data_IF_397361288578
#
_entry.id   IF_397361288578
#
_cell.length_a   1.000
_cell.length_b   1.000
_cell.length_c   1.000
_cell.angle_alpha   90.00
_cell.angle_beta   90.00
_cell.angle_gamma   90.00
#
_symmetry.space_group_name_H-M   'P 1'
#
loop_
_entity.id
_entity.type
_entity.pdbx_description
1 polymer ?
#
# COMPACT_ATOMS: atom_id res chain seq x y z
N UNK A 1 3.94 0.33 -23.30
CA UNK A 1 4.37 1.27 -22.54
C UNK A 1 4.37 1.70 -20.94
N UNK A 2 5.52 1.55 -20.30
CA UNK A 2 5.79 2.29 -18.87
C UNK A 2 5.69 3.51 -18.40
N UNK A 3 4.61 3.07 -17.43
CA UNK A 3 4.32 4.61 -16.42
C UNK A 3 4.39 4.61 -15.49
N UNK A 4 5.38 5.05 -14.43
CA UNK A 4 5.65 4.76 -13.40
C UNK A 4 5.60 6.48 -12.36
N UNK A 5 5.31 6.82 -11.32
CA UNK A 5 4.36 5.37 -10.62
C UNK A 5 2.70 5.08 -11.38
N UNK A 6 2.99 3.67 -10.83
CA UNK A 6 1.08 3.47 -11.78
C UNK A 6 0.32 4.40 -11.30
N UNK A 7 -0.52 5.20 -12.17
CA UNK A 7 -1.36 5.97 -12.05
C UNK A 7 -2.45 5.82 -11.03
N UNK A 8 -3.21 4.63 -10.97
CA UNK A 8 -3.87 4.31 -9.69
C UNK A 8 -3.59 3.71 -8.34
N UNK A 9 -1.95 3.71 -7.91
CA UNK A 9 -1.29 3.34 -6.97
C UNK A 9 -2.28 3.37 -5.86
N UNK A 10 -2.07 5.03 -5.85
CA UNK A 10 -2.40 5.77 -4.59
C UNK A 10 -3.94 5.41 -4.29
N UNK A 11 -4.59 4.61 -5.14
CA UNK A 11 -6.51 4.23 -4.90
C UNK A 11 -6.48 2.72 -4.19
N UNK A 12 -5.69 2.23 -4.24
CA UNK A 12 -5.37 0.69 -3.73
C UNK A 12 -4.87 0.02 -2.57
N UNK A 13 -6.18 -0.03 -1.52
CA UNK A 13 -5.46 -0.22 -0.13
C UNK A 13 -4.15 -1.58 -0.15
N UNK A 14 -5.20 -2.86 -0.85
CA UNK A 14 -3.39 -3.70 -0.73
C UNK A 14 -2.34 -3.28 -1.55
N UNK A 15 -2.10 -2.03 -1.78
CA UNK A 15 -0.72 -1.44 -2.37
C UNK A 15 -0.30 -0.93 -1.18
N UNK A 16 -1.08 0.31 -1.06
CA UNK A 16 -0.56 1.05 -0.12
C UNK A 16 -0.48 0.88 1.50
N UNK A 17 -1.06 -0.17 1.87
CA UNK A 17 -0.90 -0.43 3.72
C UNK A 17 0.26 -1.48 3.41
N UNK A 18 0.58 -2.85 2.74
CA UNK A 18 1.63 -3.13 2.65
C UNK A 18 2.79 -1.89 2.09
N UNK A 19 2.80 -1.22 1.87
CA UNK A 19 3.88 -0.17 1.29
C UNK A 19 4.11 0.84 2.71
N UNK A 20 2.90 0.98 3.44
CA UNK A 20 3.14 1.29 4.36
C UNK A 20 4.09 1.05 5.74
N UNK A 21 3.51 -0.51 6.06
CA UNK A 21 4.39 -1.21 7.04
C UNK A 21 5.86 -1.39 6.30
N UNK A 22 5.95 -0.70 4.70
CA UNK A 22 7.64 -0.69 4.93
C UNK A 22 8.31 0.31 4.48
N UNK A 23 7.48 1.35 4.59
CA UNK A 23 7.97 2.46 4.54
C UNK A 23 7.26 3.68 5.09
N UNK A 24 7.06 3.82 6.16
CA UNK A 24 5.89 4.49 7.17
C UNK A 24 5.60 5.80 6.86
N UNK A 25 7.04 6.33 6.46
CA UNK A 25 7.23 8.19 6.26
C UNK A 25 7.42 8.30 4.93
N UNK A 26 7.23 7.64 3.78
CA UNK A 26 7.17 8.01 2.71
C UNK A 26 6.15 8.93 2.56
N UNK A 27 6.28 10.06 1.31
CA UNK A 27 5.54 10.84 0.98
C UNK A 27 5.25 10.13 -0.67
N UNK A 28 3.37 10.01 -0.76
CA UNK A 28 3.02 10.28 -2.32
C UNK A 28 3.45 11.29 -3.17
N UNK A 29 3.29 11.03 -4.93
CA UNK A 29 3.52 12.33 -5.66
C UNK A 29 3.07 13.36 -5.40
N UNK A 30 1.30 13.63 -5.04
CA UNK A 30 0.87 14.74 -4.51
C UNK A 30 1.04 15.00 -2.76
N UNK A 31 2.40 14.69 -2.01
CA UNK A 31 2.73 15.28 -1.26
C UNK A 31 1.93 14.89 0.41
N UNK A 32 1.02 13.60 0.01
CA UNK A 32 0.46 13.08 0.72
C UNK A 32 1.14 12.09 1.73
N UNK A 33 1.04 11.80 3.22
CA UNK A 33 1.55 10.96 3.65
C UNK A 33 1.10 9.54 3.69
N UNK A 34 1.96 8.82 3.24
CA UNK A 34 1.52 6.89 2.76
C UNK A 34 0.44 6.43 4.18
N UNK A 35 0.95 6.57 5.47
CA UNK A 35 0.57 6.51 6.77
C UNK A 35 -0.99 6.91 6.29
N UNK A 36 -1.50 8.50 5.97
CA UNK A 36 -2.99 9.10 6.23
C UNK A 36 -3.94 8.16 5.11
N UNK A 37 -2.71 8.40 3.90
CA UNK A 37 -3.70 7.83 2.87
C UNK A 37 -3.90 6.09 2.79
N UNK A 38 -3.22 5.53 3.55
CA UNK A 38 -3.52 3.70 3.73
C UNK A 38 -4.26 3.64 4.76
N UNK A 39 -4.49 4.51 6.16
CA UNK A 39 -5.96 4.83 6.85
C UNK A 39 -7.03 4.84 6.00
N UNK A 40 -7.40 5.71 5.43
CA UNK A 40 -8.16 6.01 4.75
C UNK A 40 -8.65 5.00 3.99
N UNK A 41 -8.03 4.54 2.94
CA UNK A 41 -7.81 2.78 1.59
C UNK A 41 -8.63 2.16 3.16
N UNK A 42 -8.24 1.40 3.79
CA UNK A 42 -8.15 0.54 5.04
C UNK A 42 -9.44 0.47 5.57
N UNK A 43 -10.16 1.66 5.52
CA UNK A 43 -11.66 2.05 6.13
C UNK A 43 -12.44 1.69 5.16
N UNK A 44 -12.23 1.23 3.87
CA UNK A 44 -13.27 1.50 2.68
C UNK A 44 -12.86 0.07 1.82
N UNK A 45 -11.44 -0.31 2.28
CA UNK A 45 -11.21 -1.86 1.23
C UNK A 45 -10.43 -2.65 2.17
N UNK A 46 -11.28 -4.19 2.27
CA UNK A 46 -10.94 -5.29 3.05
C UNK A 46 -10.20 -5.37 2.17
N UNK A 47 -8.62 -5.92 2.67
CA UNK A 47 -7.71 -6.55 2.53
C UNK A 47 -7.44 -7.72 3.39
N UNK A 48 -7.16 -8.89 2.48
CA UNK A 48 -6.97 -10.17 3.03
C UNK A 48 -5.40 -10.66 2.87
N UNK A 49 -4.62 -10.93 4.01
CA UNK A 49 -3.57 -11.74 3.40
C UNK A 49 -3.69 -12.93 3.24
N UNK A 50 -2.76 -13.54 2.62
CA UNK A 50 -2.93 -14.94 1.86
C UNK A 50 -2.20 -15.83 2.12
N UNK A 51 -0.56 -15.27 2.46
CA UNK A 51 0.20 -16.42 3.19
C UNK A 51 0.67 -15.48 4.42
N UNK A 52 1.25 -16.38 5.69
CA UNK A 52 1.74 -15.59 6.54
C UNK A 52 3.47 -15.73 6.22
N UNK A 53 4.71 -14.71 6.87
CA UNK A 53 6.11 -14.70 6.64
C UNK A 53 6.71 -16.06 7.18
N UNK A 54 6.16 -17.57 7.66
CA UNK A 54 6.72 -18.19 7.67
C UNK A 54 6.30 -19.61 6.97
N UNK A 55 5.54 -18.89 5.74
CA UNK A 55 4.73 -20.31 4.86
C UNK A 55 5.91 -20.26 3.63
N UNK A 56 6.14 -19.30 3.17
CA UNK A 56 7.39 -19.29 2.02
C UNK A 56 8.81 -19.94 2.20
N UNK A 57 9.24 -19.85 3.22
CA UNK A 57 10.41 -20.28 3.47
C UNK A 57 10.77 -21.60 3.86
N UNK A 58 10.12 -22.56 3.72
CA UNK A 58 9.92 -24.09 3.72
C UNK A 58 9.72 -24.71 2.19
#
# INVERSE_FOLDING_TARGET
RLVLPHPRMCERAFVLVPLCELAPTLQLPDGTRIRERAEQLAKTQRIIRRYEPDEWML
#
